data_IF_056588094292
#
_entry.id   IF_056588094292
#
_cell.length_a   1.000
_cell.length_b   1.000
_cell.length_c   1.000
_cell.angle_alpha   90.00
_cell.angle_beta   90.00
_cell.angle_gamma   90.00
#
_symmetry.space_group_name_H-M   'P 1'
#
loop_
_entity.id
_entity.type
_entity.pdbx_description
1 polymer ?
#
# COMPACT_ATOMS: atom_id res chain seq x y z
N UNK A 1 12.83 -27.08 8.42
CA UNK A 1 13.87 -26.29 9.59
C UNK A 1 13.94 -24.83 8.64
N UNK A 2 13.11 -24.02 9.40
CA UNK A 2 12.90 -22.58 8.62
C UNK A 2 14.45 -22.08 9.65
N UNK A 3 15.25 -21.40 9.00
CA UNK A 3 16.88 -20.80 9.13
C UNK A 3 16.30 -19.45 9.61
N UNK A 4 16.50 -19.33 11.37
CA UNK A 4 15.83 -17.89 11.38
C UNK A 4 17.19 -17.07 10.97
N UNK A 5 17.34 -16.40 10.36
CA UNK A 5 18.34 -15.25 10.63
C UNK A 5 17.67 -13.93 11.22
N UNK A 6 18.06 -13.99 12.34
CA UNK A 6 17.45 -13.35 13.55
C UNK A 6 17.17 -11.45 12.96
N UNK A 7 18.51 -11.15 12.35
CA UNK A 7 19.11 -9.90 12.48
C UNK A 7 18.24 -9.32 10.46
N UNK A 8 18.04 -10.39 9.48
CA UNK A 8 17.29 -9.62 8.28
C UNK A 8 15.45 -9.94 8.77
N UNK A 9 15.36 -10.62 9.63
CA UNK A 9 13.83 -10.57 9.74
C UNK A 9 13.32 -9.37 10.65
N UNK A 10 14.29 -8.46 11.41
CA UNK A 10 14.08 -7.20 11.95
C UNK A 10 13.74 -6.50 11.38
N UNK A 11 14.09 -6.36 9.72
CA UNK A 11 13.67 -5.48 9.01
C UNK A 11 12.44 -5.54 8.92
N UNK A 12 11.39 -6.62 8.93
CA UNK A 12 9.96 -6.60 8.29
C UNK A 12 9.47 -6.25 9.51
N UNK A 13 9.79 -7.49 10.69
CA UNK A 13 8.97 -7.76 11.71
C UNK A 13 9.26 -6.84 12.96
N UNK A 14 7.89 -6.47 13.45
CA UNK A 14 7.94 -6.20 14.48
C UNK A 14 7.89 -7.10 15.76
N UNK A 15 8.56 -6.80 17.21
CA UNK A 15 8.41 -7.67 18.34
C UNK A 15 8.52 -6.46 18.94
N UNK A 16 7.52 -6.44 19.89
CA UNK A 16 7.44 -5.58 21.55
C UNK A 16 6.95 -5.87 22.33
N UNK A 17 6.34 -5.88 23.66
CA UNK A 17 5.73 -6.38 24.52
C UNK A 17 4.97 -4.64 25.07
N UNK A 18 4.01 -5.24 25.55
CA UNK A 18 3.00 -4.46 26.28
C UNK A 18 2.14 -5.04 27.78
N UNK A 19 2.25 -4.26 28.78
CA UNK A 19 1.78 -5.15 30.36
C UNK A 19 0.29 -4.65 29.67
N UNK A 20 -0.11 -6.12 30.33
CA UNK A 20 -1.43 -6.36 30.66
C UNK A 20 -2.25 -5.65 32.38
N UNK A 21 -3.17 -5.05 32.22
CA UNK A 21 -3.99 -4.89 33.24
C UNK A 21 -3.81 -5.96 34.74
N UNK A 22 -3.78 -5.72 35.85
CA UNK A 22 -3.47 -6.53 36.76
C UNK A 22 -4.78 -7.36 36.83
N UNK A 23 -4.59 -8.81 36.65
CA UNK A 23 -5.43 -9.79 37.09
C UNK A 23 -6.33 -10.49 35.54
N UNK A 24 -6.25 -9.68 34.48
CA UNK A 24 -6.86 -10.03 32.84
C UNK A 24 -6.60 -10.90 33.40
N UNK A 25 -7.43 -12.24 32.41
CA UNK A 25 -7.11 -13.72 31.72
C UNK A 25 -6.67 -13.78 30.72
N UNK A 26 -5.63 -14.72 30.05
CA UNK A 26 -5.41 -14.35 28.56
C UNK A 26 -6.68 -14.80 27.38
N UNK A 27 -7.42 -15.43 27.76
CA UNK A 27 -8.72 -15.68 27.44
C UNK A 27 -9.68 -13.85 27.08
N UNK A 28 -9.52 -13.33 28.35
CA UNK A 28 -10.13 -12.06 27.94
C UNK A 28 -9.48 -11.36 27.76
N UNK A 29 -8.04 -10.86 27.91
CA UNK A 29 -6.83 -10.59 26.57
C UNK A 29 -7.55 -10.27 25.34
N UNK A 30 -7.83 -11.99 24.98
CA UNK A 30 -7.75 -12.36 23.49
C UNK A 30 -9.19 -11.79 22.74
N UNK A 31 -10.39 -12.27 23.87
CA UNK A 31 -11.64 -11.72 23.20
C UNK A 31 -11.56 -10.33 23.14
N UNK A 32 -10.75 -9.30 23.70
CA UNK A 32 -10.49 -7.62 23.78
C UNK A 32 -10.03 -7.19 22.59
N UNK A 33 -9.06 -8.05 22.14
CA UNK A 33 -8.21 -8.17 20.70
C UNK A 33 -9.09 -8.71 19.55
N UNK A 34 -9.93 -9.66 19.66
CA UNK A 34 -10.77 -10.12 18.94
C UNK A 34 -11.33 -9.35 17.81
N UNK A 35 -11.94 -8.15 17.95
CA UNK A 35 -12.73 -6.79 17.00
C UNK A 35 -11.47 -6.26 16.11
N UNK A 36 -9.95 -6.73 16.46
CA UNK A 36 -8.75 -6.13 15.60
C UNK A 36 -9.03 -7.62 14.16
N UNK A 37 -9.50 -8.40 14.43
CA UNK A 37 -8.83 -9.88 13.59
C UNK A 37 -10.39 -10.28 12.85
N UNK A 38 -11.17 -9.33 13.24
CA UNK A 38 -13.08 -9.65 13.26
C UNK A 38 -12.83 -8.98 11.48
N UNK A 39 -12.26 -9.46 10.46
CA UNK A 39 -12.07 -8.85 9.00
C UNK A 39 -12.05 -9.98 8.04
N UNK A 40 -12.22 -9.58 7.34
CA UNK A 40 -12.47 -10.93 5.92
C UNK A 40 -11.45 -11.04 5.33
N UNK A 41 -10.91 -12.32 5.41
CA UNK A 41 -10.02 -12.94 4.74
C UNK A 41 -8.87 -12.98 6.28
N UNK A 42 -9.17 -13.11 7.52
CA UNK A 42 -8.45 -13.24 8.76
C UNK A 42 -8.75 -14.82 8.97
N UNK A 43 -7.78 -15.27 9.07
CA UNK A 43 -7.81 -16.96 10.04
C UNK A 43 -7.05 -16.61 11.13
N UNK A 44 -7.49 -16.66 12.58
CA UNK A 44 -7.22 -16.91 13.96
C UNK A 44 -7.16 -18.09 14.61
N UNK A 45 -6.58 -18.51 15.46
CA UNK A 45 -6.11 -20.05 16.06
C UNK A 45 -5.78 -19.57 17.51
N UNK A 46 -6.34 -20.10 18.54
CA UNK A 46 -5.70 -19.29 20.19
C UNK A 46 -5.77 -21.19 20.38
N UNK A 47 -4.17 -21.02 20.78
CA UNK A 47 -3.69 -22.04 21.60
C UNK A 47 -2.97 -21.93 22.69
N UNK A 48 -4.19 -22.04 23.92
CA UNK A 48 -3.26 -22.09 24.95
C UNK A 48 -3.05 -20.37 25.36
N UNK A 49 -1.93 -20.03 25.66
CA UNK A 49 -1.89 -18.68 25.84
C UNK A 49 -1.13 -17.91 24.57
N UNK A 50 -1.12 -18.92 23.36
CA UNK A 50 -0.88 -17.79 22.29
C UNK A 50 -2.49 -17.99 21.18
N UNK A 51 -1.83 -16.77 20.68
CA UNK A 51 -2.78 -16.46 19.56
C UNK A 51 -2.04 -16.22 18.26
N UNK A 52 -2.19 -17.16 17.06
CA UNK A 52 -1.66 -16.82 15.71
C UNK A 52 -2.63 -16.80 14.83
N UNK A 53 -2.15 -15.55 13.94
CA UNK A 53 -3.09 -14.78 13.19
C UNK A 53 -2.66 -15.21 11.68
N UNK A 54 -3.39 -15.06 10.72
CA UNK A 54 -2.81 -14.44 9.09
C UNK A 54 -4.32 -13.91 8.11
N UNK A 55 -3.83 -13.23 7.58
CA UNK A 55 -5.07 -12.13 7.06
C UNK A 55 -4.62 -12.15 5.19
N UNK A 56 -5.56 -12.55 4.71
CA UNK A 56 -5.25 -13.06 2.95
C UNK A 56 -5.68 -11.56 2.60
N UNK A 57 -5.56 -10.62 1.68
CA UNK A 57 -5.71 -9.82 0.73
C UNK A 57 -6.70 -8.68 2.20
N UNK A 58 -6.33 -8.20 2.60
CA UNK A 58 -6.72 -6.99 4.09
C UNK A 58 -7.10 -6.09 3.40
N UNK A 59 -8.27 -5.52 3.96
CA UNK A 59 -9.21 -4.50 3.53
C UNK A 59 -8.08 -3.05 3.73
N UNK A 60 -8.42 -1.97 2.70
CA UNK A 60 -7.27 -0.88 2.95
C UNK A 60 -8.18 0.16 4.43
N UNK A 61 -9.01 0.09 4.64
CA UNK A 61 -9.52 0.13 5.93
C UNK A 61 -9.23 -0.70 7.39
N UNK A 62 -8.86 -1.87 7.25
CA UNK A 62 -8.20 -2.41 8.16
C UNK A 62 -7.05 -1.91 8.80
N UNK A 63 -6.99 -1.94 10.55
CA UNK A 63 -6.24 -0.76 11.06
C UNK A 63 -4.70 -1.57 11.31
N UNK A 64 -4.84 -2.71 10.86
CA UNK A 64 -3.99 -3.98 10.88
C UNK A 64 -3.31 -4.54 9.35
N UNK A 65 -3.96 -3.64 8.56
CA UNK A 65 -4.12 -3.86 6.84
C UNK A 65 -2.16 -4.46 6.50
N UNK A 66 -1.12 -3.77 7.38
CA UNK A 66 0.06 -3.78 6.63
C UNK A 66 0.64 -4.80 7.58
N UNK A 67 -0.24 -5.31 8.65
CA UNK A 67 0.59 -6.94 9.58
C UNK A 67 -0.81 -7.66 9.01
N UNK A 68 0.34 -8.65 8.12
CA UNK A 68 -0.81 -9.40 7.17
C UNK A 68 -0.15 -11.08 8.39
N UNK A 69 0.69 -11.06 8.97
CA UNK A 69 0.62 -12.70 10.04
C UNK A 69 1.46 -11.57 11.46
N UNK A 70 0.90 -12.65 11.99
CA UNK A 70 1.85 -12.69 13.30
C UNK A 70 1.24 -13.74 14.88
N UNK A 71 2.27 -13.46 15.78
CA UNK A 71 1.73 -14.32 16.64
C UNK A 71 2.02 -13.72 17.95
N UNK A 72 0.63 -13.98 18.58
CA UNK A 72 0.63 -12.72 20.37
C UNK A 72 0.53 -14.23 21.27
N UNK A 73 1.76 -13.57 22.24
CA UNK A 73 1.63 -14.62 23.68
C UNK A 73 1.45 -13.47 25.31
N UNK A 74 0.45 -14.07 25.98
CA UNK A 74 0.20 -13.93 27.01
C UNK A 74 1.66 -14.88 28.00
N UNK A 75 2.15 -13.66 28.47
CA UNK A 75 3.14 -14.13 29.92
C UNK A 75 2.77 -13.64 31.14
N UNK A 76 2.82 -14.61 32.04
CA UNK A 76 2.58 -13.98 33.40
C UNK A 76 4.05 -13.96 34.39
N UNK A 77 4.38 -13.12 34.39
CA UNK A 77 5.42 -13.23 35.65
C UNK A 77 5.29 -11.72 36.98
N UNK A 78 5.81 -12.69 37.55
CA UNK A 78 6.52 -11.86 38.88
C UNK A 78 5.17 -10.66 39.88
N UNK A 79 3.92 -11.02 38.94
CA UNK A 79 2.70 -10.47 39.68
C UNK A 79 2.06 -9.27 38.89
N UNK A 80 2.90 -9.48 37.11
CA UNK A 80 1.79 -9.11 36.47
C UNK A 80 1.91 -9.99 35.02
N UNK A 81 1.24 -9.42 34.12
CA UNK A 81 0.83 -9.92 33.08
C UNK A 81 1.15 -8.90 31.77
N UNK A 82 1.96 -9.72 30.34
CA UNK A 82 2.56 -9.17 29.87
C UNK A 82 2.22 -10.05 28.52
N UNK A 83 1.44 -9.30 27.26
CA UNK A 83 1.40 -9.29 25.96
C UNK A 83 2.40 -8.84 24.92
N UNK A 84 3.24 -10.24 25.09
CA UNK A 84 4.64 -10.26 23.64
C UNK A 84 3.86 -10.62 22.33
N UNK A 85 4.22 -9.95 20.99
CA UNK A 85 3.73 -9.79 19.85
C UNK A 85 5.34 -10.27 19.18
N UNK A 86 4.65 -11.17 17.99
CA UNK A 86 6.03 -10.97 16.76
C UNK A 86 5.15 -10.38 15.48
N UNK A 87 4.96 -9.95 14.86
CA UNK A 87 4.31 -9.69 13.12
C UNK A 87 4.86 -9.35 12.57
N UNK A 88 4.82 -9.60 11.40
CA UNK A 88 5.24 -9.41 10.15
C UNK A 88 4.55 -8.17 9.55
N UNK A 89 5.23 -7.15 8.95
CA UNK A 89 4.48 -6.75 7.86
C UNK A 89 5.24 -6.58 6.87
N UNK A 90 4.21 -7.28 5.60
CA UNK A 90 4.43 -7.06 4.25
C UNK A 90 5.13 -5.65 3.66
N UNK A 91 4.06 -4.85 3.96
CA UNK A 91 4.43 -3.17 3.40
C UNK A 91 6.26 -2.75 3.76
N UNK A 92 6.13 -3.10 5.12
CA UNK A 92 8.05 -2.63 5.44
C UNK A 92 8.86 -3.72 4.62
N UNK A 93 8.40 -4.79 3.95
CA UNK A 93 9.54 -5.83 3.24
C UNK A 93 9.65 -5.05 2.03
N UNK A 94 8.85 -4.87 1.62
CA UNK A 94 8.74 -4.44 0.24
C UNK A 94 9.21 -2.94 -0.16
N UNK A 95 8.64 -1.94 0.98
CA UNK A 95 9.55 -0.26 1.42
C UNK A 95 10.74 -0.65 1.69
N UNK A 96 11.37 -1.60 2.02
CA UNK A 96 12.69 -2.35 2.39
C UNK A 96 13.60 -2.15 0.62
N UNK A 97 12.80 -3.30 -0.16
CA UNK A 97 13.07 -4.45 -1.35
C UNK A 97 13.34 -3.21 -2.76
N UNK A 98 12.02 -1.99 -2.51
CA UNK A 98 11.87 -1.00 -3.49
C UNK A 98 13.13 -0.07 -3.53
N UNK A 99 13.94 0.31 -2.53
CA UNK A 99 15.08 1.43 -3.06
C UNK A 99 16.26 -0.17 -3.66
N UNK A 100 16.33 -0.87 -3.37
CA UNK A 100 17.34 -1.85 -3.52
C UNK A 100 16.69 -2.22 -5.25
N UNK A 101 15.63 -2.07 -5.46
CA UNK A 101 15.58 -2.80 -6.87
C UNK A 101 15.83 -1.44 -8.20
N UNK A 102 15.19 -0.50 -7.45
CA UNK A 102 15.36 1.30 -8.49
C UNK A 102 16.98 1.65 -8.29
N UNK A 103 18.11 0.94 -7.10
CA UNK A 103 19.39 1.58 -7.57
C UNK A 103 19.89 -0.44 -8.30
N UNK A 104 19.41 -0.85 -8.29
CA UNK A 104 19.48 -2.36 -9.66
C UNK A 104 19.25 -1.51 -11.14
N UNK A 105 17.99 -0.87 -11.20
CA UNK A 105 17.80 -0.30 -12.55
C UNK A 105 19.08 0.96 -12.96
N UNK A 106 19.37 1.53 -12.07
CA UNK A 106 20.23 2.56 -12.14
C UNK A 106 21.56 2.14 -12.11
N UNK A 107 22.20 1.08 -11.67
CA UNK A 107 23.22 0.44 -12.71
C UNK A 107 22.77 -0.55 -13.61
N UNK A 108 21.89 -0.88 -14.04
CA UNK A 108 21.86 -1.58 -15.15
C UNK A 108 21.71 0.02 -16.39
N UNK A 109 21.10 0.75 -16.40
CA UNK A 109 21.55 1.88 -17.13
C UNK A 109 22.66 2.34 -17.28
N UNK A 110 23.69 2.52 -16.02
CA UNK A 110 24.69 2.90 -16.19
C UNK A 110 25.60 1.66 -17.26
N UNK A 111 25.54 0.47 -16.85
CA UNK A 111 26.27 -0.48 -17.69
C UNK A 111 25.49 -0.62 -19.06
N UNK A 112 24.07 -0.58 -19.28
CA UNK A 112 23.71 -0.20 -20.70
C UNK A 112 24.56 0.97 -21.49
N UNK A 113 24.57 1.81 -20.78
CA UNK A 113 25.58 3.24 -21.54
C UNK A 113 27.17 2.62 -21.33
N UNK A 114 27.48 2.05 -20.41
CA UNK A 114 29.14 1.81 -21.14
C UNK A 114 29.21 0.80 -22.11
N UNK A 115 28.37 -0.10 -22.38
CA UNK A 115 28.23 -1.18 -23.22
C UNK A 115 27.90 -0.69 -24.62
N UNK A 116 26.88 0.51 -24.66
CA UNK A 116 25.86 0.72 -26.19
C UNK A 116 26.56 1.95 -26.26
N UNK A 117 27.45 2.74 -25.16
CA UNK A 117 27.93 4.33 -25.19
C UNK A 117 29.40 4.07 -26.33
N UNK A 118 30.07 3.17 -26.64
CA UNK A 118 31.05 3.55 -27.23
C UNK A 118 30.23 3.55 -29.04
N UNK A 119 29.68 2.36 -29.29
CA UNK A 119 28.90 2.31 -30.24
C UNK A 119 27.91 3.42 -30.37
N UNK A 120 27.44 4.12 -29.80
CA UNK A 120 26.33 5.59 -29.97
C UNK A 120 27.56 6.74 -30.06
N UNK A 121 28.26 6.82 -29.02
CA UNK A 121 29.12 7.65 -29.40
C UNK A 121 30.11 7.70 -31.14
N UNK A 122 30.29 5.96 -31.84
CA UNK A 122 30.79 5.85 -32.67
C UNK A 122 30.22 6.19 -33.74
N UNK A 123 28.75 6.10 -33.65
CA UNK A 123 27.90 6.28 -34.93
C UNK A 123 27.51 7.70 -34.47
N UNK A 124 27.97 8.58 -33.54
CA UNK A 124 27.82 10.20 -33.09
C UNK A 124 29.07 10.84 -34.39
N UNK A 125 30.22 10.04 -33.49
CA UNK A 125 31.22 10.65 -34.72
C UNK A 125 31.59 10.49 -35.77
N UNK A 126 30.80 9.59 -36.22
CA UNK A 126 30.52 9.41 -37.88
C UNK A 126 29.72 10.04 -38.61
N UNK A 127 28.86 10.95 -37.72
CA UNK A 127 27.50 11.75 -38.17
C UNK A 127 28.44 12.91 -37.91
N UNK A 128 28.87 13.38 -36.80
CA UNK A 128 29.54 14.73 -36.20
C UNK A 128 30.76 15.16 -36.92
N UNK A 129 31.80 14.35 -37.39
CA UNK A 129 32.69 14.35 -38.29
C UNK A 129 32.09 15.13 -39.73
N UNK A 130 31.29 14.88 -40.21
CA UNK A 130 30.42 14.86 -41.53
C UNK A 130 29.59 16.40 -41.63
N UNK A 131 30.09 17.27 -41.15
CA UNK A 131 29.78 18.74 -40.92
C UNK A 131 30.09 19.44 -42.03
N UNK A 132 29.68 19.19 -43.07
CA UNK A 132 29.00 19.85 -44.61
C UNK A 132 27.53 19.54 -44.29
N UNK A 133 26.76 20.67 -44.19
CA UNK A 133 24.98 20.50 -44.29
C UNK A 133 24.36 19.36 -44.80
N UNK A 134 23.66 18.45 -44.12
CA UNK A 134 22.55 16.90 -44.86
C UNK A 134 21.90 17.77 -45.24
N UNK A 135 22.33 17.01 -46.60
CA UNK A 135 21.31 17.15 -47.85
C UNK A 135 19.91 15.96 -47.27
N UNK A 136 19.13 16.51 -47.33
CA UNK A 136 17.94 15.84 -46.55
C UNK A 136 17.97 14.59 -46.80
N UNK A 137 17.77 13.56 -46.11
CA UNK A 137 18.05 12.24 -46.08
C UNK A 137 17.04 11.29 -47.25
N UNK A 138 17.26 10.38 -47.79
CA UNK A 138 16.69 10.25 -49.23
C UNK A 138 15.90 9.40 -48.56
N UNK A 139 14.07 10.09 -49.31
CA UNK A 139 12.98 9.31 -48.90
C UNK A 139 12.95 7.96 -49.54
N UNK A 140 12.36 7.29 -48.14
CA UNK A 140 12.14 5.50 -48.47
C UNK A 140 11.23 5.59 -50.03
N UNK A 141 11.44 4.18 -50.71
CA UNK A 141 11.35 4.72 -51.83
C UNK A 141 9.45 4.46 -52.20
N UNK A 142 8.56 4.32 -51.23
CA UNK A 142 7.32 4.27 -50.85
C UNK A 142 7.12 5.51 -51.04
N UNK A 143 7.45 6.52 -50.23
CA UNK A 143 7.34 7.94 -49.89
C UNK A 143 7.47 8.92 -51.07
N UNK A 144 9.05 8.33 -51.75
CA UNK A 144 9.02 8.58 -53.14
C UNK A 144 8.03 8.60 -54.36
N UNK A 145 7.67 7.39 -54.01
CA UNK A 145 6.26 6.64 -55.10
C UNK A 145 4.86 7.55 -54.78
N UNK A 146 4.62 7.81 -53.34
CA UNK A 146 3.35 9.03 -52.86
C UNK A 146 3.42 10.46 -53.38
N UNK A 147 4.64 10.70 -53.74
CA UNK A 147 5.37 12.24 -53.39
C UNK A 147 5.42 13.11 -52.52
N UNK A 148 5.38 12.58 -51.03
CA UNK A 148 6.01 13.53 -50.24
C UNK A 148 7.07 14.26 -50.35
N UNK A 149 6.32 15.69 -49.43
CA UNK A 149 7.06 16.75 -49.50
C UNK A 149 9.08 16.11 -49.33
N UNK A 150 10.10 16.74 -49.16
CA UNK A 150 11.47 16.18 -48.67
C UNK A 150 10.97 16.93 -47.22
N UNK A 151 11.60 16.31 -46.50
CA UNK A 151 11.80 16.66 -44.93
C UNK A 151 12.59 17.60 -44.58
N UNK A 152 11.98 18.34 -43.88
CA UNK A 152 13.36 19.71 -43.51
C UNK A 152 13.84 19.61 -42.20
N UNK A 153 14.95 20.09 -42.53
CA UNK A 153 16.12 19.72 -42.05
C UNK A 153 15.91 20.16 -40.44
N UNK A 154 16.93 19.01 -39.56
CA UNK A 154 16.42 19.36 -38.10
C UNK A 154 17.44 20.34 -37.88
N UNK A 155 16.90 21.32 -36.88
CA UNK A 155 17.45 22.48 -36.06
C UNK A 155 18.44 21.80 -35.09
N UNK A 156 19.58 22.44 -34.51
CA UNK A 156 20.65 21.54 -33.88
C UNK A 156 20.12 21.61 -32.41
N UNK A 157 18.92 22.53 -31.81
CA UNK A 157 17.64 22.11 -30.47
C UNK A 157 17.48 20.60 -30.88
N UNK A 158 16.51 20.27 -31.88
CA UNK A 158 16.03 18.84 -32.22
C UNK A 158 16.66 17.82 -32.13
N UNK A 159 18.39 17.99 -32.61
CA UNK A 159 19.94 16.76 -32.62
C UNK A 159 19.89 17.00 -31.11
N UNK A 160 20.25 18.05 -30.62
CA UNK A 160 20.46 17.64 -29.16
C UNK A 160 19.60 16.61 -27.91
N UNK A 161 18.41 17.07 -28.44
CA UNK A 161 16.61 16.37 -27.66
C UNK A 161 17.07 15.07 -28.47
N UNK A 162 17.23 15.00 -29.32
CA UNK A 162 17.22 13.29 -30.33
C UNK A 162 18.39 12.59 -30.08
N UNK A 163 19.75 13.45 -29.40
CA UNK A 163 20.99 12.79 -28.51
C UNK A 163 20.46 12.25 -27.32
N UNK A 164 20.21 12.82 -26.67
CA UNK A 164 19.33 12.75 -24.95
C UNK A 164 18.96 11.44 -25.07
N UNK A 165 17.83 11.44 -26.02
CA UNK A 165 16.81 10.16 -26.00
C UNK A 165 17.65 8.95 -26.06
N UNK A 166 18.27 8.51 -26.50
CA UNK A 166 18.84 7.06 -26.21
C UNK A 166 20.28 6.65 -25.67
N UNK A 167 20.25 8.02 -24.73
CA UNK A 167 21.06 7.34 -23.31
C UNK A 167 20.07 7.30 -22.29
N UNK A 168 19.98 5.97 -21.54
CA UNK A 168 19.97 5.70 -20.34
C UNK A 168 19.73 6.32 -18.93
N UNK A 169 19.54 7.19 -18.70
CA UNK A 169 19.54 8.28 -17.44
C UNK A 169 19.31 7.72 -15.88
N UNK A 170 20.50 7.44 -15.53
CA UNK A 170 20.28 6.56 -13.98
C UNK A 170 19.42 7.14 -12.94
N UNK A 171 19.57 8.89 -12.93
CA UNK A 171 19.30 9.65 -12.12
C UNK A 171 17.36 9.02 -11.38
N UNK A 172 16.28 9.03 -12.52
CA UNK A 172 15.32 8.68 -11.82
C UNK A 172 15.76 7.47 -10.85
N UNK A 173 16.32 6.06 -10.95
CA UNK A 173 16.56 5.33 -10.43
C UNK A 173 17.02 5.88 -9.24
N UNK A 174 17.86 6.78 -8.68
CA UNK A 174 18.81 7.03 -7.62
C UNK A 174 17.37 8.13 -6.81
N UNK A 175 16.59 8.96 -7.33
CA UNK A 175 15.52 9.63 -6.72
C UNK A 175 14.33 8.37 -6.17
N UNK A 176 13.89 7.77 -7.08
CA UNK A 176 13.33 6.57 -6.44
C UNK A 176 13.88 6.48 -5.44
N UNK A 177 14.88 5.72 -5.29
CA UNK A 177 15.76 4.79 -4.12
C UNK A 177 15.59 5.52 -3.48
N UNK A 178 16.02 7.09 -2.96
CA UNK A 178 16.00 7.52 -2.43
C UNK A 178 14.74 7.94 -1.50
N UNK A 179 13.70 8.11 -2.47
CA UNK A 179 12.09 8.31 -1.48
C UNK A 179 11.68 7.10 -1.06
N UNK A 180 11.87 6.10 -1.44
CA UNK A 180 11.92 4.79 -0.82
C UNK A 180 11.98 4.63 0.56
N UNK A 181 13.68 4.75 0.33
CA UNK A 181 14.44 4.66 1.67
C UNK A 181 13.90 5.43 2.52
N UNK A 182 13.65 6.77 2.46
CA UNK A 182 12.24 7.59 3.27
C UNK A 182 11.74 6.92 3.68
N UNK A 183 10.60 6.20 3.27
CA UNK A 183 9.52 5.93 3.60
C UNK A 183 9.55 4.82 4.22
N UNK A 184 10.48 4.25 4.23
CA UNK A 184 10.52 2.75 5.33
C UNK A 184 11.30 3.51 6.45
N UNK A 185 12.18 4.01 6.37
CA UNK A 185 12.66 4.14 7.05
C UNK A 185 11.50 5.27 8.49
N UNK A 186 10.72 6.03 7.59
CA UNK A 186 8.84 6.77 8.62
C UNK A 186 8.34 5.55 9.01
N UNK A 187 8.15 4.31 7.94
CA UNK A 187 6.74 3.23 8.50
C UNK A 187 8.10 2.83 9.47
N UNK A 188 9.40 2.53 9.38
CA UNK A 188 9.97 1.82 10.32
C UNK A 188 10.28 2.02 12.13
N UNK A 189 9.66 3.68 12.16
CA UNK A 189 9.38 4.34 13.49
C UNK A 189 7.96 4.25 13.58
N UNK A 190 7.11 4.42 12.29
CA UNK A 190 5.67 4.58 13.07
C UNK A 190 5.04 3.55 13.25
N UNK A 191 5.08 2.28 12.28
CA UNK A 191 4.22 1.42 12.62
C UNK A 191 4.52 0.80 13.87
N UNK A 192 5.46 0.21 14.59
CA UNK A 192 5.78 0.07 15.45
C UNK A 192 5.13 0.70 16.79
N UNK A 193 4.56 1.99 16.83
CA UNK A 193 4.25 2.77 17.39
C UNK A 193 2.66 3.17 17.49
N UNK A 194 2.20 2.78 16.23
CA UNK A 194 0.22 2.50 15.69
C UNK A 194 0.39 1.42 16.31
N UNK A 195 1.07 0.47 16.13
CA UNK A 195 0.44 -1.26 16.59
C UNK A 195 0.43 -0.76 18.26
N UNK A 196 1.32 -0.66 18.74
CA UNK A 196 1.44 -0.84 20.44
C UNK A 196 0.16 0.00 21.21
N UNK A 197 0.03 1.09 20.54
CA UNK A 197 -1.12 2.52 20.92
C UNK A 197 -2.23 1.60 20.17
N UNK A 198 -2.65 0.79 19.26
CA UNK A 198 -3.82 -0.07 18.56
C UNK A 198 -4.15 -0.98 19.77
N UNK A 199 -2.97 -2.09 20.20
CA UNK A 199 -3.69 -3.18 20.75
C UNK A 199 -3.67 -2.69 22.13
N UNK A 200 -3.17 -1.55 22.92
CA UNK A 200 -3.34 -0.51 24.17
C UNK A 200 -4.34 -0.49 23.88
N UNK A 201 -5.34 0.32 23.49
CA UNK A 201 -6.75 0.99 22.93
C UNK A 201 -7.83 -0.34 22.83
N UNK A 202 -7.14 -1.74 22.47
CA UNK A 202 -7.94 -2.62 22.42
C UNK A 202 -7.98 -2.95 23.79
N UNK A 203 -6.60 -3.66 24.33
CA UNK A 203 -6.82 -3.92 25.93
C UNK A 203 -7.51 -3.37 26.45
N UNK A 204 -7.69 -2.03 26.79
CA UNK A 204 -8.71 -1.14 27.16
C UNK A 204 -9.92 -1.18 27.15
N UNK A 205 -10.59 -1.67 26.16
CA UNK A 205 -12.37 -2.13 25.59
C UNK A 205 -12.36 -0.85 25.05
N UNK A 206 -11.57 0.18 24.52
CA UNK A 206 -11.89 1.35 23.86
C UNK A 206 -12.48 1.16 22.43
N UNK A 207 -11.87 -0.18 21.72
CA UNK A 207 -12.35 -0.40 20.29
C UNK A 207 -13.77 -1.32 20.50
N UNK A 208 -14.85 0.08 20.15
CA UNK A 208 -16.14 -0.82 19.85
C UNK A 208 -15.71 -1.33 18.66
N UNK A 209 -16.43 -2.93 18.84
CA UNK A 209 -16.59 -4.10 17.83
C UNK A 209 -16.86 -3.52 16.84
N UNK A 210 -15.82 -3.13 15.59
CA UNK A 210 -16.39 -3.18 14.41
C UNK A 210 -18.06 -3.30 13.69
N UNK A 211 -18.62 -2.58 13.61
CA UNK A 211 -20.20 -2.25 13.66
C UNK A 211 -19.73 -2.95 12.30
N UNK A 212 -20.35 -4.38 12.13
CA UNK A 212 -20.69 -4.56 11.11
C UNK A 212 -20.91 -3.99 9.53
N UNK A 213 -20.34 -3.98 8.95
CA UNK A 213 -20.87 -2.79 7.63
C UNK A 213 -22.02 -3.78 6.81
N UNK A 214 -23.15 -4.42 7.64
CA UNK A 214 -23.91 -5.40 7.67
C UNK A 214 -25.40 -4.76 7.89
N UNK A 215 -25.74 -3.22 8.36
CA UNK A 215 -26.90 -2.69 9.00
C UNK A 215 -27.20 -1.02 8.29
N UNK A 216 -26.66 -1.33 7.33
CA UNK A 216 -27.88 0.25 6.30
C UNK A 216 -28.78 -0.24 4.97
N UNK A 217 -28.86 -1.23 5.19
CA UNK A 217 -30.40 -1.82 4.59
C UNK A 217 -30.97 -2.73 4.86
N UNK A 218 -31.31 -2.22 6.15
CA UNK A 218 -33.16 -2.72 6.97
C UNK A 218 -33.75 -1.64 7.86
N UNK A 219 -33.93 -0.24 6.56
CA UNK A 219 -34.66 0.22 7.77
C UNK A 219 -35.74 1.16 6.61
N UNK A 220 -35.82 0.62 5.33
CA UNK A 220 -36.76 1.42 4.17
C UNK A 220 -38.32 0.92 4.54
N UNK A 221 -38.86 -0.33 5.00
CA UNK A 221 -39.88 -1.09 5.61
C UNK A 221 -40.60 -0.34 6.49
N UNK A 222 -39.47 -0.08 8.01
CA UNK A 222 -39.99 0.48 8.95
C UNK A 222 -40.08 1.97 8.47
N UNK A 223 -39.60 2.60 7.61
CA UNK A 223 -39.90 4.34 7.06
C UNK A 223 -41.15 3.93 6.35
N UNK A 224 -41.37 3.32 5.43
CA UNK A 224 -42.69 3.14 4.80
C UNK A 224 -43.63 2.70 5.56
N UNK A 225 -43.57 2.01 6.45
CA UNK A 225 -44.50 1.22 7.30
C UNK A 225 -44.83 2.80 8.29
N UNK A 226 -43.87 3.33 9.13
CA UNK A 226 -44.36 4.74 9.80
C UNK A 226 -44.87 5.94 8.76
N UNK A 227 -44.57 5.81 7.24
CA UNK A 227 -45.19 6.71 6.91
C UNK A 227 -46.85 6.28 5.91
N UNK A 228 -47.05 5.19 5.91
CA UNK A 228 -48.24 4.44 5.57
C UNK A 228 -49.22 4.78 6.87
N UNK A 229 -49.08 4.76 8.28
CA UNK A 229 -49.40 4.73 9.66
C UNK A 229 -49.92 6.66 9.51
N UNK A 230 -48.94 7.05 8.82
CA UNK A 230 -49.01 8.63 9.75
C UNK A 230 -49.97 8.94 8.31
N UNK A 231 -50.02 8.71 7.40
CA UNK A 231 -51.18 8.66 6.36
C UNK A 231 -52.54 8.59 6.46
N UNK A 232 -52.74 7.25 7.35
CA UNK A 232 -54.19 6.79 7.42
C UNK A 232 -54.31 7.18 8.60
N UNK A 233 -53.47 7.85 9.65
CA UNK A 233 -53.95 9.15 10.56
C UNK A 233 -54.29 9.95 10.14
N UNK A 234 -54.12 10.53 9.36
CA UNK A 234 -54.44 11.90 8.61
C UNK A 234 -55.34 11.86 8.00
N UNK A 235 -56.20 10.87 7.34
CA UNK A 235 -57.36 10.40 6.64
C UNK A 235 -58.11 9.88 7.66
N UNK A 236 -57.83 9.89 8.95
CA UNK A 236 -59.09 9.24 9.55
C UNK A 236 -59.51 10.72 10.33
N UNK A 237 -58.26 11.95 10.42
CA UNK A 237 -58.91 12.89 11.23
C UNK A 237 -59.44 13.97 10.37
N UNK A 238 -59.30 13.95 9.31
CA UNK A 238 -60.29 14.89 8.23
C UNK A 238 -61.52 14.64 8.77
N UNK A 239 -62.49 13.18 8.53
CA UNK A 239 -63.62 13.03 8.45
C UNK A 239 -64.43 13.25 9.84
N UNK A 240 -64.19 13.70 10.71
CA UNK A 240 -64.78 14.54 11.93
C UNK A 240 -64.91 15.97 11.86
N UNK A 241 -64.43 16.80 10.86
CA UNK A 241 -65.01 18.13 10.77
C UNK A 241 -65.62 18.54 9.68
N UNK A 242 -66.78 17.91 9.29
CA UNK A 242 -67.57 18.49 8.63
C UNK A 242 -69.00 18.52 9.42
N UNK A 243 -69.66 19.68 9.62
CA UNK A 243 -70.83 19.96 10.68
C UNK A 243 -71.83 19.24 9.90
N UNK A 244 -72.70 18.78 10.22
CA UNK A 244 -73.79 18.68 9.22
C UNK A 244 -74.76 19.93 10.02
N UNK A 245 -75.08 20.69 8.78
CA UNK A 245 -76.24 21.66 8.75
C UNK A 245 -77.34 20.84 8.12
#
# INVERSE_FOLDING_TARGET
>A
MKAKVPYLDRIWRVRDSIGLPDGVPPDAAFERLAPLFATRGTSCEVTGDTLTYNKDNPAAQDKLATFTSGTLRVERSGGGARLDYDVGSAALLLCFLAPLLFLAFAQLAVLANALHGPQVEEARSEGAAGEEAEEPGELHWIDRMLGAPAPEAKDQEDEEEDEDEGRHSPTPGYVLAGIFAAVYLVGRFLEPWLLKRTFRKALEGELEPARTAGHQYENHDEADARAARLVDATRRGEDLGKPRG
#
